data_IF_230388015872
#
_entry.id   IF_230388015872
#
_cell.length_a   1.000
_cell.length_b   1.000
_cell.length_c   1.000
_cell.angle_alpha   90.00
_cell.angle_beta   90.00
_cell.angle_gamma   90.00
#
_symmetry.space_group_name_H-M   'P 1'
#
loop_
_entity.id
_entity.type
_entity.pdbx_description
1 polymer ?
#
# COMPACT_ATOMS: atom_id res chain seq x y z
N UNK A 1 -18.61 -12.81 -12.94
CA UNK A 1 -17.27 -11.90 -13.08
C UNK A 1 -16.39 -12.97 -12.23
N UNK A 2 -14.95 -12.69 -12.53
CA UNK A 2 -14.30 -13.56 -11.70
C UNK A 2 -13.55 -12.86 -10.85
N UNK A 3 -13.62 -12.64 -9.72
CA UNK A 3 -12.77 -12.05 -8.73
C UNK A 3 -11.75 -12.12 -7.92
N UNK A 4 -11.25 -13.94 -8.05
CA UNK A 4 -10.08 -14.37 -7.97
C UNK A 4 -8.85 -14.11 -8.81
N UNK A 5 -7.73 -13.65 -8.28
CA UNK A 5 -6.63 -13.82 -9.43
C UNK A 5 -5.86 -14.52 -8.52
N UNK A 6 -4.53 -14.72 -9.73
CA UNK A 6 -3.40 -15.65 -9.69
C UNK A 6 -1.95 -15.23 -8.66
N UNK A 7 -2.29 -13.88 -8.97
CA UNK A 7 -1.38 -13.15 -7.52
C UNK A 7 -1.45 -11.75 -7.70
N UNK A 8 -1.24 -10.80 -6.82
CA UNK A 8 -1.32 -9.66 -6.34
C UNK A 8 -0.94 -8.31 -7.60
N UNK A 9 0.08 -8.69 -8.30
CA UNK A 9 0.22 -7.81 -9.63
C UNK A 9 -0.97 -8.24 -10.85
N UNK A 10 -1.25 -9.38 -10.79
CA UNK A 10 -2.69 -9.39 -11.44
C UNK A 10 -3.60 -8.83 -11.29
N UNK A 11 -3.89 -8.57 -9.54
CA UNK A 11 -4.68 -8.30 -9.10
C UNK A 11 -5.16 -6.74 -9.15
N UNK A 12 -3.81 -5.76 -9.52
CA UNK A 12 -3.58 -4.43 -9.40
C UNK A 12 -3.17 -3.78 -10.63
N UNK A 13 -3.06 -4.79 -11.96
CA UNK A 13 -2.87 -4.70 -13.55
C UNK A 13 -3.87 -4.17 -13.76
N UNK A 14 -3.57 -2.87 -14.82
CA UNK A 14 -4.42 -1.56 -15.25
C UNK A 14 -5.36 -0.96 -14.00
N UNK A 15 -5.13 -1.11 -12.06
CA UNK A 15 -6.00 -0.58 -11.45
C UNK A 15 -5.25 0.97 -11.37
N UNK A 16 -3.59 0.51 -10.83
CA UNK A 16 -2.65 1.23 -10.22
C UNK A 16 -2.57 3.23 -11.54
N UNK A 17 -2.63 4.15 -10.60
CA UNK A 17 -2.18 5.10 -11.34
C UNK A 17 -1.63 6.31 -10.35
N UNK A 18 -0.60 6.83 -10.78
CA UNK A 18 -0.06 8.24 -9.33
C UNK A 18 -1.30 9.06 -9.51
N UNK A 19 -0.84 9.47 -8.21
CA UNK A 19 -1.94 9.71 -7.36
C UNK A 19 -2.68 9.61 -7.16
N UNK A 20 -2.95 7.92 -6.89
CA UNK A 20 -4.11 7.60 -6.40
C UNK A 20 -4.30 7.38 -5.03
N UNK A 21 -5.22 7.40 -4.09
CA UNK A 21 -5.52 7.34 -3.16
C UNK A 21 -6.35 6.01 -2.71
N UNK A 22 -5.59 5.32 -1.09
CA UNK A 22 -5.70 4.32 -1.43
C UNK A 22 -6.49 3.68 0.23
N UNK A 23 -7.71 3.81 0.68
CA UNK A 23 -7.79 2.54 1.74
C UNK A 23 -7.03 1.52 1.97
N UNK A 24 -6.03 1.66 3.26
CA UNK A 24 -5.91 0.10 3.36
C UNK A 24 -6.55 -0.06 5.21
N UNK A 25 -6.56 -1.26 5.35
CA UNK A 25 -6.12 -2.06 6.36
C UNK A 25 -5.57 -1.88 7.21
N UNK A 26 -5.66 -2.63 8.57
CA UNK A 26 -4.68 -3.13 9.16
C UNK A 26 -4.27 -2.02 10.67
N UNK A 27 -3.81 -2.78 11.55
CA UNK A 27 -3.50 -2.17 13.13
C UNK A 27 -1.95 -2.49 13.17
N UNK A 28 -1.20 -1.35 13.31
CA UNK A 28 0.47 -2.01 13.39
C UNK A 28 0.36 -2.72 12.50
N UNK A 29 1.03 -4.12 12.97
CA UNK A 29 1.39 -4.89 11.73
C UNK A 29 0.33 -6.09 11.37
N UNK A 30 -0.61 -6.07 12.20
CA UNK A 30 -1.85 -7.12 11.85
C UNK A 30 -2.78 -6.98 11.44
N UNK A 31 -3.20 -8.15 10.13
CA UNK A 31 -4.31 -7.74 9.29
C UNK A 31 -4.24 -6.88 7.96
N UNK A 32 -2.59 -6.40 7.97
CA UNK A 32 -1.88 -5.54 6.48
C UNK A 32 -2.05 -6.75 5.43
N UNK A 33 -2.42 -5.88 4.37
CA UNK A 33 -2.64 -6.31 2.78
C UNK A 33 -0.66 -6.89 2.65
N UNK A 34 0.13 -7.33 3.07
CA UNK A 34 1.34 -7.39 2.93
C UNK A 34 1.72 -7.82 1.15
N UNK A 35 1.11 -9.01 0.31
CA UNK A 35 0.99 -8.76 -0.91
C UNK A 35 0.72 -7.91 -1.51
N UNK A 36 -0.05 -7.30 -1.61
CA UNK A 36 -0.84 -5.70 -2.18
C UNK A 36 0.30 -4.68 -2.02
N UNK A 37 0.79 -4.61 -0.75
CA UNK A 37 1.71 -3.86 -0.70
C UNK A 37 3.61 -3.64 -1.27
N UNK A 38 4.00 -5.31 -1.60
CA UNK A 38 5.07 -5.68 -2.07
C UNK A 38 4.63 -5.02 -3.78
N UNK A 39 3.54 -5.80 -4.38
CA UNK A 39 2.95 -5.40 -5.52
C UNK A 39 3.18 -4.14 -5.96
N UNK A 40 2.73 -3.13 -4.97
CA UNK A 40 2.67 -1.50 -5.50
C UNK A 40 3.81 -0.77 -5.11
N UNK A 41 5.01 -1.35 -4.20
CA UNK A 41 5.66 -1.13 -4.32
C UNK A 41 7.00 -1.62 -5.61
N UNK A 42 6.70 -2.30 -5.98
CA UNK A 42 7.24 -3.28 -7.44
C UNK A 42 6.75 -2.69 -8.79
N UNK A 43 5.54 -2.44 -8.99
CA UNK A 43 5.01 -1.57 -9.57
C UNK A 43 5.23 0.37 -9.75
N UNK A 44 6.51 0.68 -8.54
CA UNK A 44 6.41 1.87 -8.74
C UNK A 44 5.76 2.61 -8.82
N UNK A 45 4.60 2.89 -8.68
CA UNK A 45 3.62 3.69 -8.52
C UNK A 45 3.77 5.54 -7.59
N UNK A 46 3.39 6.60 -8.00
CA UNK A 46 4.15 7.39 -6.79
C UNK A 46 2.81 8.34 -6.68
N UNK A 47 3.27 9.51 -5.58
CA UNK A 47 2.19 10.12 -5.28
C UNK A 47 1.29 9.49 -4.81
N UNK A 48 1.03 8.42 -3.72
CA UNK A 48 0.07 7.71 -3.65
C UNK A 48 -0.53 8.64 -2.09
N UNK A 49 -1.76 8.37 -2.24
CA UNK A 49 -2.29 8.82 -0.86
C UNK A 49 -2.84 7.71 -0.29
N UNK A 50 -2.13 7.91 1.10
CA UNK A 50 -3.10 6.71 2.17
C UNK A 50 -3.75 6.86 3.32
N UNK A 51 -4.89 6.02 3.50
CA UNK A 51 -5.53 6.27 4.47
C UNK A 51 -5.42 5.24 5.17
N UNK A 52 -5.03 4.84 6.55
CA UNK A 52 -4.55 3.68 7.37
C UNK A 52 -4.35 4.40 8.66
N UNK A 53 -4.27 3.36 9.64
CA UNK A 53 -4.40 3.32 10.89
C UNK A 53 -3.07 3.72 11.23
N UNK A 54 -1.98 2.79 10.96
CA UNK A 54 -0.83 3.29 11.25
C UNK A 54 0.14 3.25 9.06
N UNK A 55 1.44 3.48 9.43
CA UNK A 55 2.13 3.04 8.14
C UNK A 55 2.85 1.75 8.64
N UNK A 56 2.97 0.97 9.48
CA UNK A 56 3.90 -0.06 9.81
C UNK A 56 4.94 0.31 10.62
N UNK A 57 6.36 -0.61 9.97
CA UNK A 57 7.53 0.09 10.39
C UNK A 57 8.33 -0.14 8.96
N UNK A 58 9.51 0.48 9.58
CA UNK A 58 10.49 0.89 8.46
C UNK A 58 10.38 -0.55 7.14
N UNK A 59 10.73 -1.34 7.42
CA UNK A 59 10.83 -2.39 6.32
C UNK A 59 9.24 -3.38 6.42
N UNK A 60 8.82 -3.12 6.93
CA UNK A 60 7.40 -4.00 6.57
C UNK A 60 6.19 -3.21 6.57
N UNK A 61 4.89 -2.99 5.91
CA UNK A 61 3.46 -2.74 6.27
C UNK A 61 3.95 -1.37 4.91
N UNK A 62 3.22 -0.27 5.04
CA UNK A 62 3.25 0.63 4.41
C UNK A 62 4.97 1.30 4.34
N UNK A 63 5.96 1.32 5.54
CA UNK A 63 6.64 1.64 5.68
C UNK A 63 7.51 1.66 4.36
N UNK A 64 7.80 0.39 3.74
CA UNK A 64 8.26 -0.09 2.27
C UNK A 64 8.07 0.91 1.18
N UNK A 65 7.01 1.12 1.25
CA UNK A 65 6.78 2.36 0.37
C UNK A 65 7.18 3.81 0.60
N UNK A 66 7.55 4.34 1.63
CA UNK A 66 8.04 5.53 2.05
C UNK A 66 9.32 5.42 1.99
N UNK A 67 10.02 3.98 2.14
CA UNK A 67 11.43 4.32 1.75
C UNK A 67 11.81 4.51 0.29
N UNK A 68 10.92 3.88 -0.54
CA UNK A 68 10.96 4.29 -2.10
C UNK A 68 10.29 5.57 -2.51
N UNK A 69 10.03 6.52 -1.56
CA UNK A 69 8.99 7.82 -1.89
C UNK A 69 8.04 7.71 -2.31
N UNK A 70 7.19 6.80 -2.44
CA UNK A 70 5.95 6.46 -3.20
C UNK A 70 4.72 6.93 -2.66
N UNK A 71 4.72 7.38 -1.33
CA UNK A 71 3.65 7.74 -0.60
C UNK A 71 4.05 9.08 -0.66
N UNK A 72 2.90 9.88 -1.06
CA UNK A 72 2.74 11.58 -0.88
C UNK A 72 2.58 12.17 0.45
N UNK A 73 1.55 11.04 0.59
CA UNK A 73 0.75 11.80 2.14
C UNK A 73 0.14 10.66 2.77
N UNK A 74 0.32 10.53 3.92
CA UNK A 74 -0.25 9.72 5.43
C UNK A 74 -1.10 10.69 5.90
N UNK A 75 -2.71 9.80 5.51
CA UNK A 75 -4.27 10.19 7.00
C UNK A 75 -3.92 8.86 7.82
N UNK A 76 -3.76 9.29 9.05
CA UNK A 76 -3.03 8.18 10.16
C UNK A 76 -3.60 8.62 11.56
N UNK A 77 -3.76 7.99 12.23
CA UNK A 77 -4.31 7.96 13.94
C UNK A 77 -3.03 8.08 14.58
N UNK A 78 -1.96 7.14 14.09
CA UNK A 78 -0.51 6.86 15.17
C UNK A 78 0.09 6.43 14.14
N UNK A 79 1.53 7.40 14.19
CA UNK A 79 2.43 6.75 13.54
C UNK A 79 4.00 6.21 13.83
N UNK A 80 3.70 6.14 15.14
CA UNK A 80 4.95 5.53 16.27
C UNK A 80 5.21 6.34 17.40
#
# INVERSE_FOLDING_TARGET
>A
MKKVYGSAAEALDGVLFDGMFIASGGFGLCGIPELLLEAIKDAGTKDLTFASNNAGVDDFGIGILLQTKQVKKMISSYVG
#
